data_IF_646151714576
#
_entry.id   IF_646151714576
#
_cell.length_a   1.000
_cell.length_b   1.000
_cell.length_c   1.000
_cell.angle_alpha   90.00
_cell.angle_beta   90.00
_cell.angle_gamma   90.00
#
_symmetry.space_group_name_H-M   'P 1'
#
loop_
_entity.id
_entity.type
_entity.pdbx_description
1 polymer ?
#
# COMPACT_ATOMS: atom_id res chain seq x y z
N UNK A 1 -9.77 36.94 -2.47
CA UNK A 1 -9.40 36.34 -1.18
C UNK A 1 -11.02 35.15 -1.10
N UNK A 2 -11.49 34.84 -1.91
CA UNK A 2 -12.47 33.58 -2.13
C UNK A 2 -11.35 32.20 -2.69
N UNK A 3 -10.61 32.18 -3.54
CA UNK A 3 -10.11 30.85 -3.63
C UNK A 3 -8.99 30.37 -2.78
N UNK A 4 -8.74 30.98 -2.14
CA UNK A 4 -7.96 30.09 -0.85
C UNK A 4 -8.90 29.60 0.62
N UNK A 5 -9.75 29.93 0.10
CA UNK A 5 -11.07 29.51 1.62
C UNK A 5 -11.30 28.36 0.56
N UNK A 6 -12.04 28.58 -0.35
CA UNK A 6 -12.57 27.59 -1.29
C UNK A 6 -11.26 25.89 -1.25
N UNK A 7 -10.31 26.12 -1.28
CA UNK A 7 -9.55 25.54 -1.22
C UNK A 7 -8.91 24.75 -0.16
N UNK A 8 -9.00 25.38 0.89
CA UNK A 8 -9.10 25.15 2.60
C UNK A 8 -9.87 23.98 2.75
N UNK A 9 -11.08 24.00 2.51
CA UNK A 9 -12.56 23.60 2.49
C UNK A 9 -12.38 22.08 1.93
N UNK A 10 -12.11 22.08 0.49
CA UNK A 10 -11.96 21.00 -0.07
C UNK A 10 -10.90 20.14 0.55
N UNK A 11 -9.34 20.34 0.77
CA UNK A 11 -8.85 19.52 1.78
C UNK A 11 -9.12 19.18 3.04
N UNK A 12 -9.70 20.00 3.51
CA UNK A 12 -10.19 19.54 5.02
C UNK A 12 -11.38 18.45 4.69
N UNK A 13 -12.46 18.27 3.61
CA UNK A 13 -13.21 17.73 3.48
C UNK A 13 -12.47 16.39 2.81
N UNK A 14 -11.25 16.33 1.76
CA UNK A 14 -10.13 14.60 1.31
C UNK A 14 -9.53 13.99 2.72
N UNK A 15 -9.21 15.31 3.69
CA UNK A 15 -9.19 14.65 5.06
C UNK A 15 -9.71 13.94 5.51
N UNK A 16 -11.29 14.43 6.03
CA UNK A 16 -11.79 13.71 6.37
C UNK A 16 -12.72 12.41 5.87
N UNK A 17 -13.07 12.26 4.57
CA UNK A 17 -13.55 11.28 3.73
C UNK A 17 -11.89 10.18 3.99
N UNK A 18 -10.88 10.38 3.56
CA UNK A 18 -9.50 9.77 3.47
C UNK A 18 -9.27 9.31 4.68
N UNK A 19 -8.99 9.92 5.62
CA UNK A 19 -8.55 9.55 7.13
C UNK A 19 -8.34 8.21 7.43
N UNK A 20 -9.49 7.71 7.34
CA UNK A 20 -9.42 6.45 8.05
C UNK A 20 -8.73 5.06 7.43
N UNK A 21 -8.93 5.35 5.50
CA UNK A 21 -7.80 4.94 4.36
C UNK A 21 -6.94 4.76 4.72
N UNK A 22 -6.04 6.39 4.68
CA UNK A 22 -4.62 6.17 4.98
C UNK A 22 -4.33 5.84 6.22
N UNK A 23 -4.89 5.60 7.46
CA UNK A 23 -4.55 5.42 8.78
C UNK A 23 -4.43 3.67 8.34
N UNK A 24 -5.61 3.19 8.32
CA UNK A 24 -5.16 2.19 7.79
C UNK A 24 -4.08 1.12 7.14
N UNK A 25 -3.71 1.97 5.97
CA UNK A 25 -2.72 1.79 5.18
C UNK A 25 -1.26 2.18 5.82
N UNK A 26 -1.07 3.12 6.79
CA UNK A 26 -0.20 3.60 7.76
C UNK A 26 0.14 2.36 8.66
N UNK A 27 -0.99 1.73 9.23
CA UNK A 27 -1.16 0.46 10.15
C UNK A 27 -0.42 -0.53 9.82
N UNK A 28 -0.53 -0.68 8.68
CA UNK A 28 0.42 -1.98 7.68
C UNK A 28 1.99 -1.75 7.61
N UNK A 29 1.68 -0.48 7.02
CA UNK A 29 2.93 -0.28 6.81
C UNK A 29 4.12 0.38 6.98
N UNK A 30 3.63 1.31 7.81
CA UNK A 30 4.53 2.02 9.21
C UNK A 30 5.33 1.63 10.14
N UNK A 31 6.53 1.53 10.85
CA UNK A 31 7.50 1.25 11.40
C UNK A 31 6.32 1.01 12.86
N UNK A 32 6.62 0.29 13.81
CA UNK A 32 5.73 0.10 14.81
C UNK A 32 5.70 1.44 15.79
N UNK A 33 4.15 1.42 16.06
CA UNK A 33 4.28 2.85 16.89
C UNK A 33 3.88 4.10 16.07
N UNK A 34 4.22 4.00 14.65
CA UNK A 34 4.58 5.56 13.98
C UNK A 34 3.20 5.36 12.82
N UNK A 35 2.50 4.36 12.70
CA UNK A 35 1.10 4.61 11.94
C UNK A 35 0.22 6.25 12.18
N UNK A 36 0.38 6.54 13.38
CA UNK A 36 -0.67 8.21 13.15
C UNK A 36 0.61 8.87 12.56
N UNK A 37 1.34 8.72 12.92
CA UNK A 37 2.99 9.99 12.53
C UNK A 37 2.40 10.22 11.25
N UNK A 38 2.75 8.80 11.03
CA UNK A 38 2.80 8.46 9.30
C UNK A 38 1.61 8.84 8.47
N UNK A 39 0.50 9.07 9.26
CA UNK A 39 -0.71 9.52 8.65
C UNK A 39 -0.56 10.99 8.64
N UNK A 40 -0.44 11.24 9.43
CA UNK A 40 -0.31 12.72 10.13
C UNK A 40 0.52 13.52 8.48
N UNK A 41 1.72 13.16 8.81
CA UNK A 41 2.80 13.58 7.37
C UNK A 41 2.20 13.43 6.26
N UNK A 42 1.34 12.09 5.86
CA UNK A 42 0.55 11.94 4.71
C UNK A 42 0.17 12.99 4.19
N UNK A 43 -0.70 13.83 5.45
CA UNK A 43 -1.65 14.82 5.04
C UNK A 43 -1.19 16.00 4.92
N UNK A 44 -0.32 16.11 6.18
CA UNK A 44 0.90 17.41 6.02
C UNK A 44 1.48 17.39 4.36
N UNK A 45 1.75 16.63 3.61
CA UNK A 45 2.62 16.54 2.87
C UNK A 45 1.86 16.80 1.13
N UNK A 46 0.24 16.34 1.59
CA UNK A 46 -0.44 16.56 0.59
C UNK A 46 -0.74 17.62 0.30
N UNK A 47 -1.22 18.55 2.09
CA UNK A 47 -1.30 20.18 2.18
C UNK A 47 -0.57 20.78 1.36
N UNK A 48 0.88 20.76 1.13
CA UNK A 48 2.31 21.43 1.18
C UNK A 48 1.99 21.11 -0.50
N UNK A 49 1.50 19.89 -0.96
CA UNK A 49 2.13 19.49 -2.53
C UNK A 49 0.62 20.04 -2.96
N UNK A 50 -0.34 20.45 -2.32
CA UNK A 50 -2.18 20.87 -3.04
C UNK A 50 -1.97 21.88 -4.35
N UNK A 51 -1.03 22.63 -4.07
CA UNK A 51 -0.62 23.71 -5.45
C UNK A 51 -0.49 23.17 -6.66
N UNK A 52 -0.14 21.83 -6.34
CA UNK A 52 -0.17 20.80 -7.81
C UNK A 52 -1.14 19.86 -8.16
N UNK A 53 -1.98 19.86 -6.91
CA UNK A 53 -2.97 18.84 -7.08
C UNK A 53 -4.30 19.38 -7.83
N UNK A 54 -4.95 18.47 -8.46
CA UNK A 54 -5.95 19.01 -9.02
C UNK A 54 -7.22 17.24 -9.07
N UNK A 55 -8.36 18.39 -8.35
CA UNK A 55 -9.02 16.81 -8.09
C UNK A 55 -9.47 16.62 -9.58
N UNK A 56 -9.76 14.99 -9.64
CA UNK A 56 -10.45 14.39 -10.83
C UNK A 56 -10.96 12.79 -10.41
N UNK A 57 -11.03 13.13 -9.20
CA UNK A 57 -11.23 11.40 -8.76
C UNK A 57 -10.89 10.83 -7.88
N UNK A 58 -9.84 11.09 -7.91
CA UNK A 58 -8.49 10.09 -7.51
C UNK A 58 -7.52 10.35 -6.60
N UNK A 59 -8.55 11.55 -5.08
CA UNK A 59 -7.55 11.69 -4.19
C UNK A 59 -7.10 10.46 -3.14
N UNK A 60 -7.77 9.42 -3.37
CA UNK A 60 -7.76 8.11 -2.55
C UNK A 60 -6.32 7.49 -3.11
N UNK A 61 -6.36 7.56 -4.65
CA UNK A 61 -5.31 6.69 -4.88
C UNK A 61 -3.45 7.96 -4.78
N UNK A 62 -3.66 8.79 -4.66
CA UNK A 62 -2.43 9.99 -4.37
C UNK A 62 -2.19 10.01 -2.75
N UNK A 63 -3.20 10.25 -2.15
CA UNK A 63 -3.13 9.98 -0.75
C UNK A 63 -2.19 8.72 -0.11
N UNK A 64 -2.87 7.45 -0.71
CA UNK A 64 -2.11 6.12 -0.58
C UNK A 64 -0.46 6.63 -0.90
N UNK A 65 -0.61 6.58 -2.27
CA UNK A 65 0.63 7.30 -3.15
C UNK A 65 1.79 7.75 -1.66
N UNK A 66 1.39 8.91 -1.54
CA UNK A 66 1.73 9.68 -0.35
C UNK A 66 2.32 8.98 1.04
N UNK A 67 0.76 8.34 1.51
CA UNK A 67 1.73 6.93 2.51
C UNK A 67 2.62 6.02 2.68
N UNK A 68 2.41 5.40 1.18
CA UNK A 68 3.37 4.45 0.75
C UNK A 68 4.93 5.24 1.08
N UNK A 69 4.82 6.09 0.15
CA UNK A 69 6.44 7.42 0.32
C UNK A 69 6.73 7.32 1.69
N UNK A 70 6.10 8.37 2.24
CA UNK A 70 6.16 8.15 4.16
C UNK A 70 6.56 7.04 4.73
N UNK A 71 5.49 6.13 4.59
CA UNK A 71 6.09 4.93 5.38
C UNK A 71 7.30 4.32 5.34
N UNK A 72 7.72 4.51 3.58
CA UNK A 72 8.82 4.10 3.22
C UNK A 72 10.33 4.56 4.02
N UNK A 73 10.09 5.72 4.20
CA UNK A 73 11.18 7.21 4.80
C UNK A 73 11.04 7.00 5.89
N UNK A 74 10.31 6.99 6.37
CA UNK A 74 9.98 6.40 8.14
C UNK A 74 11.19 5.02 8.35
N UNK A 75 10.96 3.87 7.51
CA UNK A 75 11.64 2.86 7.59
C UNK A 75 12.97 2.86 7.13
N UNK A 76 13.10 3.23 6.43
CA UNK A 76 14.47 3.73 6.32
C UNK A 76 15.28 4.54 7.45
N UNK A 77 14.73 5.92 7.89
CA UNK A 77 15.12 6.58 8.84
C UNK A 77 15.39 5.53 9.89
N UNK A 78 14.88 4.42 10.36
CA UNK A 78 14.46 3.90 11.26
C UNK A 78 15.75 2.83 11.29
N UNK A 79 15.90 2.33 9.96
CA UNK A 79 16.90 1.00 9.81
C UNK A 79 18.20 1.78 9.73
N UNK A 80 18.48 3.24 9.07
CA UNK A 80 19.62 3.75 9.43
C UNK A 80 19.96 4.21 11.48
N UNK A 81 18.79 4.15 11.84
CA UNK A 81 19.03 4.42 13.19
C UNK A 81 19.33 3.49 14.27
N UNK A 82 18.74 1.97 13.93
CA UNK A 82 18.96 0.41 14.46
C UNK A 82 19.09 -0.50 13.54
N UNK A 83 20.16 -1.41 13.93
CA UNK A 83 20.41 -2.44 13.00
C UNK A 83 19.32 -3.57 13.83
N UNK A 84 17.69 -3.53 13.64
CA UNK A 84 17.06 -4.75 13.91
C UNK A 84 15.91 -4.75 12.90
N UNK A 85 15.39 -5.54 12.24
CA UNK A 85 14.92 -6.21 11.37
C UNK A 85 13.03 -6.28 11.37
N UNK A 86 12.47 -5.53 11.18
CA UNK A 86 11.07 -5.50 11.46
C UNK A 86 10.67 -7.01 10.97
N UNK A 87 9.95 -7.45 12.30
CA UNK A 87 9.52 -8.92 12.01
C UNK A 87 7.80 -8.33 11.40
N UNK A 88 7.40 -9.34 10.65
CA UNK A 88 5.82 -9.86 10.33
C UNK A 88 4.67 -8.44 9.94
N UNK A 89 4.14 -8.68 9.11
CA UNK A 89 2.86 -8.07 8.91
C UNK A 89 1.75 -8.68 9.50
N UNK A 90 0.87 -7.98 10.29
CA UNK A 90 -0.31 -8.40 11.23
C UNK A 90 -1.44 -8.38 9.74
N UNK A 91 -1.64 -9.59 9.22
CA UNK A 91 -3.12 -9.67 8.51
C UNK A 91 -4.01 -9.99 9.77
N UNK A 92 -5.05 -9.33 9.55
CA UNK A 92 -6.12 -8.96 10.26
C UNK A 92 -7.33 -9.93 9.22
N UNK A 93 -7.97 -11.31 9.30
CA UNK A 93 -8.29 -11.35 9.07
C UNK A 93 -9.11 -12.94 9.71
N UNK A 94 -10.50 -12.93 9.52
CA UNK A 94 -11.77 -14.00 9.92
C UNK A 94 -10.84 -15.30 9.96
N UNK A 95 -11.67 -16.20 10.86
CA UNK A 95 -10.39 -17.29 11.79
C UNK A 95 -10.94 -18.55 11.16
N UNK A 96 -11.28 -18.30 9.74
CA UNK A 96 -11.94 -19.61 8.45
C UNK A 96 -10.53 -20.75 8.00
N UNK A 97 -9.47 -19.86 7.68
CA UNK A 97 -8.67 -20.20 6.98
C UNK A 97 -7.40 -20.19 7.08
N UNK A 98 -6.52 -20.63 8.63
CA UNK A 98 -5.07 -20.42 9.17
C UNK A 98 -4.42 -20.89 7.70
N UNK A 99 -4.50 -21.95 7.39
CA UNK A 99 -3.44 -22.55 6.61
C UNK A 99 -3.16 -21.69 5.35
N UNK A 100 -4.30 -21.47 4.66
CA UNK A 100 -4.70 -21.30 3.33
C UNK A 100 -3.75 -19.56 3.67
N UNK A 101 -4.09 -18.96 5.10
CA UNK A 101 -3.48 -17.78 5.04
C UNK A 101 -1.99 -17.51 4.99
N UNK A 102 -1.44 -18.58 5.80
CA UNK A 102 -0.48 -18.71 6.17
C UNK A 102 0.53 -18.95 4.38
N UNK A 103 -0.06 -19.97 3.71
CA UNK A 103 0.66 -20.19 2.56
C UNK A 103 0.24 -19.06 1.35
N UNK A 104 -0.70 -18.31 1.13
CA UNK A 104 -0.90 -17.24 0.65
C UNK A 104 0.46 -16.41 0.91
N UNK A 105 0.52 -16.03 2.53
CA UNK A 105 1.20 -15.50 2.90
C UNK A 105 2.91 -15.94 3.00
N UNK A 106 3.46 -16.12 2.76
CA UNK A 106 4.09 -17.41 2.23
C UNK A 106 4.74 -17.26 1.04
N UNK A 107 3.81 -17.53 0.13
CA UNK A 107 3.32 -17.49 -1.70
C UNK A 107 3.74 -15.99 -1.80
N UNK A 108 3.11 -14.61 -1.02
CA UNK A 108 3.63 -13.38 -1.44
C UNK A 108 4.62 -12.82 -0.76
N UNK A 109 5.44 -13.91 0.44
CA UNK A 109 6.75 -13.60 1.01
C UNK A 109 7.99 -13.55 -0.35
N UNK A 110 7.92 -14.62 -0.87
CA UNK A 110 8.59 -14.80 -1.97
C UNK A 110 8.42 -14.12 -3.48
N UNK A 111 7.75 -13.41 -3.38
CA UNK A 111 7.61 -12.50 -4.96
C UNK A 111 8.47 -11.77 -4.30
N UNK A 112 9.25 -10.66 -5.85
CA UNK A 112 9.70 -9.82 -5.90
C UNK A 112 9.16 -8.54 -5.15
N UNK A 113 9.70 -7.61 -4.48
CA UNK A 113 9.08 -6.42 -3.48
C UNK A 113 8.53 -5.52 -4.59
N UNK A 114 8.73 -5.76 -5.71
CA UNK A 114 7.83 -4.33 -6.62
C UNK A 114 6.25 -5.17 -6.69
N UNK A 115 6.46 -6.28 -7.14
CA UNK A 115 5.56 -7.61 -7.74
C UNK A 115 4.46 -7.43 -6.08
N UNK A 116 5.03 -7.97 -5.27
CA UNK A 116 3.98 -7.84 -3.95
C UNK A 116 3.69 -6.17 -3.76
N UNK A 117 4.41 -5.47 -4.15
CA UNK A 117 3.65 -4.06 -3.58
C UNK A 117 2.26 -3.75 -4.86
N UNK A 118 2.74 -4.08 -6.10
CA UNK A 118 1.99 -3.89 -7.14
C UNK A 118 0.38 -4.31 -6.50
N UNK A 119 0.58 -5.90 -6.01
CA UNK A 119 -0.54 -6.59 -6.33
C UNK A 119 -1.60 -6.08 -4.62
N UNK A 120 -0.77 -5.34 -3.87
CA UNK A 120 -1.41 -4.65 -2.37
C UNK A 120 -1.77 -3.32 -2.96
N UNK A 121 -1.20 -2.60 -3.73
CA UNK A 121 -2.08 -1.31 -4.19
C UNK A 121 -3.22 -1.93 -5.02
N UNK A 122 -3.13 -2.89 -6.11
CA UNK A 122 -3.81 -3.33 -6.50
C UNK A 122 -5.23 -4.10 -6.07
N UNK A 123 -5.57 -5.03 -5.40
CA UNK A 123 -6.36 -5.47 -4.61
C UNK A 123 -6.63 -4.92 -3.46
N UNK A 124 -5.69 -5.27 -2.39
CA UNK A 124 -5.72 -4.40 -1.20
C UNK A 124 -6.32 -3.03 -0.90
N UNK A 125 -5.62 -2.48 -2.11
CA UNK A 125 -6.00 -0.74 -1.89
C UNK A 125 -7.17 -0.33 -3.19
N UNK A 126 -7.28 -1.29 -3.85
CA UNK A 126 -8.31 -1.38 -4.99
C UNK A 126 -7.59 -0.36 -6.06
N UNK A 127 -6.40 0.50 -6.36
CA UNK A 127 -6.03 1.07 -7.32
C UNK A 127 -6.44 0.58 -8.77
N UNK A 128 -6.60 1.40 -9.64
CA UNK A 128 -6.46 1.01 -10.81
C UNK A 128 -4.74 0.37 -11.24
N UNK A 129 -4.60 -0.23 -12.61
CA UNK A 129 -3.49 -0.34 -12.70
C UNK A 129 -2.36 0.88 -13.20
N UNK A 130 -3.07 1.91 -14.10
CA UNK A 130 -2.60 3.18 -14.30
C UNK A 130 -1.48 4.05 -13.02
N UNK A 131 -2.61 3.96 -11.38
CA UNK A 131 -2.83 4.56 -10.23
C UNK A 131 -1.63 3.54 -9.83
N UNK A 132 -1.31 2.23 -9.74
CA UNK A 132 -0.48 1.50 -9.40
C UNK A 132 0.99 2.09 -9.91
N UNK A 133 1.12 1.82 -11.14
CA UNK A 133 1.95 2.59 -12.01
C UNK A 133 2.73 3.54 -11.57
N UNK A 134 1.92 5.04 -11.78
CA UNK A 134 2.10 6.09 -10.95
C UNK A 134 2.64 6.01 -9.52
N UNK A 135 2.31 5.16 -8.46
CA UNK A 135 2.63 5.27 -7.23
C UNK A 135 3.69 4.48 -6.98
N UNK A 136 4.52 3.38 -7.88
CA UNK A 136 5.32 2.64 -8.14
C UNK A 136 6.80 3.64 -9.14
N UNK A 137 6.32 4.58 -9.54
CA UNK A 137 7.57 5.35 -10.26
C UNK A 137 7.49 4.12 -11.78
N UNK A 138 6.44 3.82 -12.07
CA UNK A 138 6.86 3.00 -13.30
C UNK A 138 5.31 2.91 -14.70
N UNK A 139 5.66 2.34 -15.60
CA UNK A 139 3.98 2.87 -16.49
C UNK A 139 3.30 1.97 -16.21
N UNK A 140 2.38 2.48 -17.06
CA UNK A 140 0.79 1.60 -16.76
C UNK A 140 1.38 0.26 -17.53
N UNK A 141 2.21 -0.41 -18.46
CA UNK A 141 2.58 -1.30 -19.00
C UNK A 141 3.15 -1.89 -17.94
N UNK A 142 4.43 -1.49 -17.80
CA UNK A 142 5.02 -2.32 -16.81
C UNK A 142 4.53 -2.75 -15.35
N UNK A 143 3.63 -1.97 -14.85
CA UNK A 143 2.47 -2.15 -13.60
C UNK A 143 1.75 -3.64 -14.38
N UNK A 144 1.37 -3.43 -15.33
CA UNK A 144 0.74 -4.24 -15.68
C UNK A 144 1.15 -5.75 -16.02
N UNK A 145 2.86 -6.05 -16.51
CA UNK A 145 3.20 -6.96 -16.22
C UNK A 145 3.58 -7.33 -15.14
N UNK A 146 3.95 -6.43 -14.47
CA UNK A 146 3.90 -7.30 -12.63
C UNK A 146 3.18 -7.65 -12.08
N UNK A 147 1.98 -7.53 -12.30
CA UNK A 147 1.03 -8.09 -11.89
C UNK A 147 0.61 -9.10 -12.01
N UNK A 148 0.37 -9.22 -13.51
CA UNK A 148 0.85 -10.25 -14.47
C UNK A 148 1.44 -11.96 -13.87
N UNK A 149 2.78 -11.19 -13.97
CA UNK A 149 3.94 -12.37 -13.24
C UNK A 149 3.53 -12.48 -12.04
N UNK A 150 3.38 -11.77 -11.41
CA UNK A 150 2.66 -11.86 -9.46
C UNK A 150 1.98 -12.92 -9.41
N UNK A 151 0.58 -12.58 -10.16
CA UNK A 151 -0.20 -13.98 -10.37
C UNK A 151 0.01 -14.67 -10.43
N UNK A 152 0.63 -15.27 -11.45
CA UNK A 152 1.31 -16.61 -12.06
C UNK A 152 2.01 -17.14 -11.47
N UNK A 153 3.23 -16.49 -10.95
CA UNK A 153 3.54 -16.74 -9.73
C UNK A 153 2.69 -17.38 -8.55
N UNK A 154 1.84 -16.81 -8.11
CA UNK A 154 1.10 -17.23 -6.96
C UNK A 154 0.64 -18.29 -7.25
N UNK A 155 -0.05 -18.42 -8.49
CA UNK A 155 -0.52 -19.74 -8.92
C UNK A 155 0.02 -20.99 -9.06
N UNK A 156 1.38 -20.86 -9.28
CA UNK A 156 1.98 -22.12 -9.87
C UNK A 156 2.48 -22.64 -8.29
N UNK A 157 2.54 -21.37 -7.28
CA UNK A 157 3.28 -21.99 -5.99
C UNK A 157 1.48 -22.24 -5.41
N UNK A 158 0.94 -21.76 -5.51
CA UNK A 158 -0.25 -22.49 -4.79
C UNK A 158 -1.04 -24.18 -4.94
N UNK A 159 -0.87 -24.19 -6.19
CA UNK A 159 -1.24 -25.54 -7.43
C UNK A 159 -0.25 -26.60 -6.71
N UNK A 160 0.99 -26.19 -6.24
CA UNK A 160 2.34 -27.05 -6.20
C UNK A 160 1.88 -27.41 -4.87
N UNK A 161 1.55 -26.79 -3.90
CA UNK A 161 0.88 -27.30 -2.54
C UNK A 161 -0.54 -28.26 -2.69
N UNK A 162 -1.08 -27.57 -3.37
CA UNK A 162 -2.83 -28.38 -3.46
C UNK A 162 -2.62 -29.65 -3.65
N UNK A 163 -1.14 -30.42 -4.54
CA UNK A 163 -1.03 -31.87 -5.02
C UNK A 163 0.09 -32.15 -4.06
N UNK A 164 0.97 -31.24 -3.37
CA UNK A 164 1.24 -32.25 -1.91
C UNK A 164 0.56 -32.64 -1.18
N UNK A 165 -0.92 -31.63 -0.61
CA UNK A 165 -1.45 -31.95 0.52
C UNK A 165 -2.70 -33.20 0.08
N UNK A 166 -2.71 -33.26 -0.94
CA UNK A 166 -3.49 -34.55 -1.72
C UNK A 166 -2.71 -36.16 -1.71
N UNK A 167 -1.46 -36.03 -1.54
CA UNK A 167 -0.26 -37.14 -1.53
C UNK A 167 -0.16 -37.92 0.12
N UNK A 168 -0.79 -36.98 1.01
CA UNK A 168 -1.29 -37.23 2.71
C UNK A 168 -2.17 -37.52 2.81
#
# INVERSE_FOLDING_TARGET
MGKRNERTGEAERLVGEHYADVLRYCRRHAPAGLAEDAAQETFLRFVRARSRYRERGRARAYLVTIARNVCADMARDRASSWAELPEAIPGGGDPGDEDDRRDLASALARLPRAQREALELRYGEGLTVGEVGAALGMSRFAAARALSSALEALRADLDVRDEKGREV
#
